data_IF_870667656247
#
_entry.id   IF_870667656247
#
_cell.length_a   1.000
_cell.length_b   1.000
_cell.length_c   1.000
_cell.angle_alpha   90.00
_cell.angle_beta   90.00
_cell.angle_gamma   90.00
#
_symmetry.space_group_name_H-M   'P 1'
#
loop_
_entity.id
_entity.type
_entity.pdbx_description
1 polymer ?
#
# COMPACT_ATOMS: atom_id res chain seq x y z
N UNK A 1 -5.26 13.26 -2.90
CA UNK A 1 -5.76 14.47 -2.10
C UNK A 1 -6.74 13.98 -1.40
N UNK A 2 -7.21 13.74 -0.26
CA UNK A 2 -7.54 13.48 0.91
C UNK A 2 -9.25 14.40 0.73
N UNK A 3 -10.10 13.70 0.46
CA UNK A 3 -11.85 14.49 0.43
C UNK A 3 -11.91 14.77 2.44
N UNK A 4 -11.22 14.08 3.09
CA UNK A 4 -11.51 14.93 4.57
C UNK A 4 -10.17 14.89 5.09
N UNK A 5 -9.91 15.66 5.54
CA UNK A 5 -8.65 16.12 6.85
C UNK A 5 -9.00 15.59 7.91
N UNK A 6 -9.89 15.50 8.57
CA UNK A 6 -10.05 15.14 9.60
C UNK A 6 -9.92 14.01 9.77
N UNK A 7 -10.31 12.93 8.73
CA UNK A 7 -10.04 11.29 8.80
C UNK A 7 -8.72 10.82 9.56
N UNK A 8 -8.31 10.08 10.88
CA UNK A 8 -7.42 9.69 11.16
C UNK A 8 -6.41 8.65 9.77
N UNK A 9 -4.94 8.96 10.30
CA UNK A 9 -4.24 8.72 9.12
C UNK A 9 -3.80 7.72 9.61
N UNK A 10 -3.54 6.49 8.52
CA UNK A 10 -2.48 5.26 9.14
C UNK A 10 -1.58 5.25 8.38
N UNK A 11 -0.55 4.75 8.44
CA UNK A 11 1.11 5.14 8.03
C UNK A 11 1.60 4.22 6.78
N UNK A 12 2.32 4.23 5.79
CA UNK A 12 2.80 3.48 5.26
C UNK A 12 4.33 2.96 5.34
N UNK A 13 4.56 2.15 5.66
CA UNK A 13 5.86 1.15 5.36
C UNK A 13 6.43 1.19 4.50
N UNK A 14 7.84 1.32 3.79
CA UNK A 14 8.34 0.57 2.94
C UNK A 14 9.26 0.33 3.21
N UNK A 15 9.29 -0.78 2.71
CA UNK A 15 9.81 -2.48 2.98
C UNK A 15 10.55 -2.71 1.69
N UNK A 16 11.56 -3.51 1.89
CA UNK A 16 12.59 -3.63 0.64
C UNK A 16 12.54 -5.66 0.71
N UNK A 17 12.33 -6.06 0.00
CA UNK A 17 12.44 -7.80 -0.16
C UNK A 17 13.71 -9.00 -1.00
N UNK A 18 14.50 -9.13 -0.76
CA UNK A 18 15.43 -9.44 -1.57
C UNK A 18 14.76 -10.66 -2.35
N UNK A 19 14.26 -10.81 -3.34
CA UNK A 19 13.36 -12.21 -3.89
C UNK A 19 14.36 -13.22 -4.77
N UNK A 20 14.35 -14.34 -4.06
CA UNK A 20 15.36 -15.80 -4.65
C UNK A 20 14.85 -16.02 -5.79
N UNK A 21 13.51 -15.84 -5.95
CA UNK A 21 13.30 -16.59 -7.51
C UNK A 21 13.48 -15.20 -8.41
N UNK A 22 13.59 -13.91 -8.22
CA UNK A 22 14.31 -13.28 -9.31
C UNK A 22 16.04 -13.04 -9.05
N UNK A 23 16.54 -14.10 -8.89
CA UNK A 23 18.09 -13.86 -8.76
C UNK A 23 18.50 -14.14 -10.17
N UNK A 24 17.97 -15.18 -11.05
CA UNK A 24 17.80 -15.20 -12.50
C UNK A 24 17.01 -14.56 -13.68
N UNK A 25 16.19 -13.35 -13.02
CA UNK A 25 15.58 -12.87 -14.29
C UNK A 25 16.38 -12.94 -15.78
N UNK A 26 15.64 -12.70 -16.76
CA UNK A 26 16.03 -12.63 -18.01
C UNK A 26 16.96 -11.51 -18.38
N UNK A 27 16.40 -10.12 -17.62
CA UNK A 27 17.23 -8.91 -17.98
C UNK A 27 18.45 -8.96 -16.85
N UNK A 28 18.44 -9.54 -16.14
CA UNK A 28 19.41 -9.48 -15.51
C UNK A 28 19.42 -8.51 -14.52
N UNK A 29 18.24 -8.07 -13.89
CA UNK A 29 17.53 -6.53 -13.42
C UNK A 29 17.90 -7.43 -11.37
N UNK A 30 18.07 -6.21 -10.50
CA UNK A 30 18.15 -6.70 -9.27
C UNK A 30 17.04 -7.29 -8.42
N UNK A 31 17.36 -8.30 -8.17
CA UNK A 31 16.31 -9.16 -7.75
C UNK A 31 15.52 -8.27 -6.04
N UNK A 32 15.93 -7.65 -6.01
CA UNK A 32 15.35 -6.75 -4.62
C UNK A 32 14.30 -5.87 -4.90
N UNK A 33 12.81 -5.71 -4.32
CA UNK A 33 12.00 -5.31 -4.70
C UNK A 33 11.47 -4.19 -3.41
N UNK A 34 11.05 -3.45 -3.55
CA UNK A 34 10.07 -2.62 -2.84
C UNK A 34 8.62 -2.56 -2.79
N UNK A 35 8.40 -2.69 -1.58
CA UNK A 35 6.56 -3.10 -1.08
C UNK A 35 6.54 -2.18 -0.38
N UNK A 36 5.32 -1.13 -0.31
CA UNK A 36 4.79 -0.21 0.54
C UNK A 36 3.70 -1.21 0.95
N UNK A 37 3.60 -0.81 2.29
CA UNK A 37 2.73 -1.51 3.43
C UNK A 37 2.03 -0.86 4.19
N UNK A 38 0.84 -0.30 3.98
CA UNK A 38 -0.65 0.46 5.45
C UNK A 38 -0.49 -0.06 6.17
N UNK A 39 -0.57 0.56 7.11
CA UNK A 39 -1.14 0.12 8.26
C UNK A 39 -2.20 1.28 8.98
N UNK A 40 -3.62 0.41 9.45
CA UNK A 40 -4.23 1.97 9.87
C UNK A 40 -4.34 2.51 10.95
N UNK A 41 -4.39 3.83 11.04
CA UNK A 41 -4.94 4.49 12.51
C UNK A 41 -5.01 3.72 13.65
N UNK A 42 -4.43 3.58 14.53
CA UNK A 42 -4.73 3.21 15.72
C UNK A 42 -4.23 1.78 15.75
N UNK A 43 -3.43 0.80 15.09
CA UNK A 43 -2.92 -0.28 14.87
C UNK A 43 -1.61 -0.64 14.81
N UNK A 44 -1.06 -1.90 15.46
CA UNK A 44 0.56 -1.96 15.00
C UNK A 44 -0.14 -3.02 13.70
N UNK A 45 -0.99 -3.39 12.93
CA UNK A 45 -1.02 -4.61 12.32
C UNK A 45 -1.35 -6.25 12.61
N UNK A 46 -1.44 -6.16 13.64
CA UNK A 46 -1.07 -7.58 14.22
C UNK A 46 -3.28 -8.10 14.13
N UNK A 47 -2.86 -9.34 13.62
CA UNK A 47 -4.51 -10.10 14.11
C UNK A 47 -5.23 -9.26 12.73
N UNK A 48 -5.13 -8.11 11.92
CA UNK A 48 -5.89 -7.92 10.87
C UNK A 48 -5.91 -8.42 9.55
N UNK A 49 -6.53 -8.84 8.65
CA UNK A 49 -6.50 -9.09 7.38
C UNK A 49 -5.36 -8.53 6.82
N UNK A 50 -4.75 -9.25 5.59
CA UNK A 50 -3.53 -8.65 4.59
C UNK A 50 -4.42 -8.81 3.42
N UNK A 51 -4.51 -7.53 2.87
CA UNK A 51 -4.50 -8.02 1.39
C UNK A 51 -3.55 -7.52 0.44
N UNK A 52 -2.97 -7.72 -0.33
CA UNK A 52 -1.93 -7.56 -1.52
C UNK A 52 -3.28 -6.97 -2.70
N UNK A 53 -2.41 -5.54 -2.79
CA UNK A 53 -3.16 -4.76 -3.99
C UNK A 53 -2.12 -4.71 -5.22
N UNK A 54 -2.51 -5.41 -6.36
CA UNK A 54 -1.61 -5.82 -7.58
C UNK A 54 -2.17 -4.25 -8.23
N UNK A 55 -0.97 -3.89 -8.72
CA UNK A 55 -1.24 -2.71 -10.30
C UNK A 55 -1.43 -3.64 -11.35
N UNK A 56 -1.74 -3.21 -12.36
CA UNK A 56 -1.81 -3.58 -13.71
C UNK A 56 -0.47 -3.55 -14.35
N UNK A 57 -0.20 -4.20 -15.74
CA UNK A 57 0.14 -3.90 -16.91
C UNK A 57 1.54 -3.23 -16.73
N UNK A 58 2.29 -2.51 -16.62
CA UNK A 58 3.54 -1.18 -16.54
C UNK A 58 3.39 -0.55 -15.40
N UNK A 59 2.60 -0.90 -14.18
CA UNK A 59 2.25 -0.43 -13.17
C UNK A 59 3.50 -0.97 -11.91
N UNK A 60 3.75 -0.12 -10.98
CA UNK A 60 4.39 -0.92 -9.84
C UNK A 60 3.85 -0.50 -8.41
N UNK A 61 3.75 -0.79 -7.62
CA UNK A 61 3.64 -0.68 -5.85
C UNK A 61 3.51 1.09 -5.58
N UNK A 62 4.47 1.65 -6.12
CA UNK A 62 4.54 3.30 -6.08
C UNK A 62 3.64 3.97 -6.04
N UNK A 63 2.82 3.13 -7.36
CA UNK A 63 1.83 3.99 -8.10
C UNK A 63 0.76 4.16 -7.29
N UNK A 64 0.22 3.28 -6.30
CA UNK A 64 -0.74 3.31 -5.25
C UNK A 64 -0.70 4.22 -4.34
N UNK A 65 0.42 4.66 -3.64
CA UNK A 65 1.09 5.73 -2.42
C UNK A 65 1.29 7.01 -3.31
N UNK A 66 1.36 7.00 -4.46
CA UNK A 66 2.08 8.61 -5.32
C UNK A 66 1.02 9.53 -4.83
N UNK A 67 1.40 10.71 -4.95
CA UNK A 67 0.24 11.91 -4.61
C UNK A 67 -0.62 11.94 -6.10
N UNK A 68 -1.94 12.58 -6.03
CA UNK A 68 -2.97 12.40 -6.84
C UNK A 68 -3.71 13.96 -6.93
N UNK A 69 -4.05 14.62 -7.81
CA UNK A 69 -4.36 15.95 -8.66
C UNK A 69 -5.43 16.03 -7.85
N UNK A 70 -6.53 15.20 -8.47
CA UNK A 70 -7.66 15.40 -8.36
C UNK A 70 -8.72 14.20 -7.43
N UNK A 71 -7.71 13.62 -7.00
CA UNK A 71 -8.48 12.11 -6.02
C UNK A 71 -7.66 11.77 -4.38
N UNK A 72 -8.40 10.86 -4.43
CA UNK A 72 -7.63 10.42 -3.06
C UNK A 72 -6.53 9.19 -3.97
N UNK A 73 -5.50 9.09 -3.23
CA UNK A 73 -4.41 7.68 -3.51
C UNK A 73 -4.87 6.84 -2.82
N UNK A 74 -4.44 5.51 -2.81
CA UNK A 74 -5.02 4.19 -1.92
C UNK A 74 -4.81 4.75 -0.41
N UNK A 75 -3.79 4.66 -0.18
CA UNK A 75 -3.69 5.39 1.46
C UNK A 75 -5.00 6.04 2.03
N UNK A 76 -4.91 7.19 1.08
CA UNK A 76 -5.88 8.21 1.35
C UNK A 76 -7.50 7.49 1.55
N UNK A 77 -7.36 6.91 0.63
CA UNK A 77 -8.87 5.99 0.05
C UNK A 77 -9.35 5.09 1.43
N UNK A 78 -8.55 4.14 1.91
CA UNK A 78 -8.50 3.25 2.55
C UNK A 78 -8.78 3.66 4.29
N UNK A 79 -8.13 4.74 4.81
CA UNK A 79 -8.09 5.90 6.21
C UNK A 79 -9.88 6.39 5.83
N UNK A 80 -10.44 7.12 4.80
CA UNK A 80 -11.40 7.28 4.83
C UNK A 80 -12.84 6.56 4.58
N UNK A 81 -12.64 4.81 3.97
CA UNK A 81 -13.26 3.61 4.37
C UNK A 81 -13.23 3.30 5.25
N UNK A 82 -12.21 3.16 6.60
CA UNK A 82 -12.24 2.74 7.34
C UNK A 82 -12.63 3.70 8.74
N UNK A 83 -12.31 5.21 8.43
CA UNK A 83 -13.34 6.00 9.43
C UNK A 83 -15.05 6.10 9.20
N UNK A 84 -15.22 5.75 7.96
CA UNK A 84 -16.63 5.53 7.70
C UNK A 84 -17.19 4.63 7.88
N UNK A 85 -16.54 3.34 8.27
CA UNK A 85 -16.68 1.61 8.75
C UNK A 85 -17.43 1.36 7.59
N UNK A 86 -17.21 1.85 6.18
CA UNK A 86 -17.26 0.92 4.58
C UNK A 86 -16.37 -0.11 4.67
N UNK A 87 -15.43 0.13 5.54
CA UNK A 87 -14.09 -1.15 5.27
C UNK A 87 -13.75 -1.36 6.79
N UNK A 88 -13.88 -2.42 7.66
CA UNK A 88 -13.18 -3.02 8.56
C UNK A 88 -11.37 -2.81 8.52
N UNK A 89 -10.92 -2.34 9.50
CA UNK A 89 -9.39 -2.22 8.98
C UNK A 89 -8.81 -3.50 9.04
N UNK A 90 -7.91 -3.15 7.99
CA UNK A 90 -6.88 -3.96 7.11
C UNK A 90 -6.02 -3.53 7.02
N UNK A 91 -4.73 -4.61 6.76
CA UNK A 91 -3.34 -3.80 6.44
C UNK A 91 -3.37 -4.05 4.92
N UNK A 92 -2.55 -3.38 4.26
CA UNK A 92 -2.57 -3.55 2.81
C UNK A 92 -1.14 -3.51 2.10
N UNK A 93 -0.65 -4.65 1.49
CA UNK A 93 0.64 -4.23 0.80
C UNK A 93 0.34 -4.33 -0.83
N UNK A 94 1.35 -3.37 -1.12
CA UNK A 94 1.74 -2.76 -2.69
C UNK A 94 2.95 -3.31 -3.15
N UNK A 95 2.70 -4.27 -3.48
CA UNK A 95 3.97 -4.67 -4.27
C UNK A 95 4.40 -3.91 -5.91
#
# INVERSE_FOLDING_TARGET
MRRDHACPAGQVHRLTLDSKILQRNLLGDPAKRVIDVYIPHGSDGRGLPLLVDLVGFTGGGPSHTNWKNFGENLPERLDRLIASGALPPVVVAMP
#
